data_IF_838511349524
#
_entry.id   IF_838511349524
#
_cell.length_a   1.000
_cell.length_b   1.000
_cell.length_c   1.000
_cell.angle_alpha   90.00
_cell.angle_beta   90.00
_cell.angle_gamma   90.00
#
_symmetry.space_group_name_H-M   'P 1'
#
loop_
_entity.id
_entity.type
_entity.pdbx_description
1 polymer ?
#
# COMPACT_ATOMS: atom_id res chain seq x y z
N UNK A 1 19.81 1.99 -9.77
CA UNK A 1 18.72 2.83 -9.41
C UNK A 1 17.57 2.26 -8.61
N UNK A 2 16.91 3.01 -7.78
CA UNK A 2 15.60 2.25 -6.77
C UNK A 2 14.61 2.42 -7.49
N UNK A 3 13.85 1.43 -7.63
CA UNK A 3 12.25 0.96 -7.85
C UNK A 3 11.40 2.00 -6.70
N UNK A 4 11.68 1.83 -5.58
CA UNK A 4 11.14 2.86 -4.27
C UNK A 4 11.65 3.69 -4.44
N UNK A 5 11.02 5.03 -4.76
CA UNK A 5 11.44 6.86 -4.45
C UNK A 5 10.94 7.29 -3.33
N UNK A 6 10.09 6.92 -3.13
CA UNK A 6 9.68 7.48 -1.43
C UNK A 6 8.26 6.87 -0.92
N UNK A 7 8.19 6.78 0.67
CA UNK A 7 6.73 6.37 1.00
C UNK A 7 6.72 7.40 2.00
N UNK A 8 5.64 8.03 1.75
CA UNK A 8 4.82 9.26 2.58
C UNK A 8 3.71 8.93 3.35
N UNK A 9 3.36 9.20 4.70
CA UNK A 9 2.56 9.12 5.45
C UNK A 9 1.82 10.11 6.09
N UNK A 10 0.42 10.25 5.58
CA UNK A 10 -0.78 11.37 5.63
C UNK A 10 -1.66 11.31 6.11
N UNK A 11 -2.76 12.08 6.43
CA UNK A 11 -3.96 12.10 6.22
C UNK A 11 -4.93 12.74 5.00
N UNK A 12 -5.86 12.01 4.86
CA UNK A 12 -7.20 12.14 4.03
C UNK A 12 -8.48 11.73 4.43
N UNK A 13 -9.17 12.81 4.29
CA UNK A 13 -10.94 12.16 4.97
C UNK A 13 -10.78 11.64 6.22
N UNK A 14 -10.24 11.78 6.74
CA UNK A 14 -9.93 11.51 8.29
C UNK A 14 -9.78 9.85 8.69
N UNK A 15 -9.29 9.42 7.83
CA UNK A 15 -8.01 8.32 7.16
C UNK A 15 -6.54 8.24 7.24
N UNK A 16 -5.81 7.63 7.58
CA UNK A 16 -4.34 7.47 7.20
C UNK A 16 -4.51 6.66 5.82
N UNK A 17 -3.45 7.66 5.09
CA UNK A 17 -2.88 7.31 4.34
C UNK A 17 -1.14 6.88 3.74
N UNK A 18 -1.13 5.91 3.41
CA UNK A 18 0.61 5.98 3.16
C UNK A 18 0.41 5.47 1.31
N UNK A 19 1.48 6.82 1.07
CA UNK A 19 2.03 7.10 -0.54
C UNK A 19 3.43 6.09 -0.17
N UNK A 20 3.31 5.19 -1.36
CA UNK A 20 4.00 4.95 -1.92
C UNK A 20 4.14 5.09 -3.36
N UNK A 21 5.61 5.52 -3.74
CA UNK A 21 6.12 6.16 -5.28
C UNK A 21 6.91 5.46 -5.62
N UNK A 22 7.01 5.38 -6.68
CA UNK A 22 7.85 4.34 -8.00
C UNK A 22 8.84 5.23 -8.79
N UNK A 23 9.98 5.11 -8.76
CA UNK A 23 10.87 5.88 -9.77
C UNK A 23 10.60 5.62 -11.47
N UNK A 24 9.18 5.05 -11.75
CA UNK A 24 8.94 4.39 -12.73
C UNK A 24 7.44 4.09 -13.09
N UNK A 25 6.69 3.90 -14.10
CA UNK A 25 5.25 3.72 -13.89
C UNK A 25 4.98 2.01 -14.01
N UNK A 26 4.36 1.78 -12.62
CA UNK A 26 3.85 0.27 -12.29
C UNK A 26 2.78 0.08 -12.40
N UNK A 27 2.12 -0.57 -12.84
CA UNK A 27 0.86 -0.69 -12.38
C UNK A 27 0.04 -1.98 -11.37
N UNK A 28 -0.69 -1.68 -10.74
CA UNK A 28 -1.65 -2.02 -9.85
C UNK A 28 -2.50 -3.47 -10.02
N UNK A 29 -2.00 -4.77 -10.01
CA UNK A 29 -2.84 -6.15 -10.30
C UNK A 29 -3.81 -6.11 -9.56
N UNK A 30 -3.28 -6.84 -7.89
CA UNK A 30 -4.08 -7.29 -7.11
C UNK A 30 -3.40 -7.09 -6.29
N UNK A 31 -4.14 -7.67 -4.68
CA UNK A 31 -3.58 -7.64 -3.38
C UNK A 31 -4.42 -9.00 -2.37
N UNK A 32 -3.06 -9.14 -1.43
CA UNK A 32 -3.94 -10.28 -0.59
C UNK A 32 -2.78 -9.58 0.91
N UNK A 33 -3.82 -9.79 1.72
CA UNK A 33 -5.07 -9.91 2.06
C UNK A 33 -6.28 -9.39 1.64
N UNK A 34 -7.65 -8.85 1.50
CA UNK A 34 -8.07 -8.33 0.36
C UNK A 34 -8.59 -7.02 1.08
N UNK A 35 -8.37 -6.69 2.63
CA UNK A 35 -9.22 -5.69 3.35
C UNK A 35 -8.50 -5.45 5.10
N UNK A 36 -7.68 -6.64 5.30
CA UNK A 36 -7.32 -6.85 6.81
C UNK A 36 -6.50 -7.52 6.63
N UNK A 37 -5.34 -7.20 7.45
CA UNK A 37 -4.20 -7.76 7.93
C UNK A 37 -3.03 -6.76 8.17
N UNK A 38 -2.32 -7.70 9.04
CA UNK A 38 -0.44 -7.00 9.37
C UNK A 38 0.31 -7.11 8.18
N UNK A 39 0.02 -7.71 7.29
CA UNK A 39 0.88 -7.51 6.12
C UNK A 39 -0.22 -7.25 4.28
N UNK A 40 0.53 -6.44 3.54
CA UNK A 40 -0.33 -6.81 2.41
C UNK A 40 0.85 -7.05 1.11
N UNK A 41 0.37 -7.95 0.68
CA UNK A 41 1.00 -8.11 -0.57
C UNK A 41 0.66 -7.72 -1.88
N UNK A 42 0.96 -7.20 -2.09
CA UNK A 42 0.37 -6.04 -3.86
C UNK A 42 1.46 -7.02 -5.07
N UNK A 43 0.73 -7.35 -6.09
CA UNK A 43 1.07 -7.97 -7.21
C UNK A 43 1.13 -6.50 -8.08
N UNK A 44 2.24 -6.88 -8.85
CA UNK A 44 2.85 -5.22 -9.92
C UNK A 44 3.20 -5.66 -11.25
N UNK A 45 2.70 -5.07 -12.17
CA UNK A 45 2.93 -4.79 -13.73
C UNK A 45 3.82 -3.98 -14.40
N UNK A 46 5.07 -3.62 -13.76
CA UNK A 46 5.96 -2.55 -14.90
C UNK A 46 5.57 -2.10 -15.86
N UNK A 47 5.00 -1.25 -16.50
CA UNK A 47 4.21 -0.87 -17.64
C UNK A 47 5.32 -0.17 -18.91
N UNK A 48 6.54 1.17 -18.33
CA UNK A 48 6.74 1.94 -19.68
C UNK A 48 8.48 1.37 -19.09
N UNK A 49 9.31 0.12 -18.95
CA UNK A 49 10.48 0.62 -18.43
C UNK A 49 11.36 0.54 -19.58
N UNK A 50 12.25 1.97 -19.63
CA UNK A 50 13.43 2.09 -19.85
C UNK A 50 14.36 1.54 -19.85
N UNK A 51 16.16 0.99 -20.86
CA UNK A 51 16.54 0.48 -20.98
C UNK A 51 17.87 0.43 -19.37
N UNK A 52 17.32 1.78 -19.07
CA UNK A 52 18.31 1.84 -17.58
C UNK A 52 17.63 0.93 -16.15
N UNK A 53 16.39 0.89 -16.53
CA UNK A 53 15.23 0.76 -15.12
C UNK A 53 15.18 -1.25 -15.46
N UNK A 54 15.39 -1.67 -16.55
CA UNK A 54 15.43 -3.21 -16.49
C UNK A 54 16.15 -4.21 -15.34
N UNK A 55 17.37 -3.68 -15.30
CA UNK A 55 17.82 -4.20 -14.18
C UNK A 55 17.57 -3.82 -12.81
N UNK A 56 16.94 -2.37 -12.68
CA UNK A 56 16.66 -2.06 -11.06
C UNK A 56 15.09 -2.96 -11.11
N UNK A 57 14.39 -3.83 -11.68
CA UNK A 57 12.95 -4.05 -11.90
C UNK A 57 12.92 -5.60 -11.28
N UNK A 58 14.28 -6.21 -11.68
CA UNK A 58 14.79 -7.66 -10.89
C UNK A 58 15.58 -7.28 -9.08
N UNK A 59 15.63 -5.92 -8.81
CA UNK A 59 16.01 -6.01 -7.94
C UNK A 59 15.27 -6.41 -6.52
N UNK A 60 15.57 -6.28 -5.36
CA UNK A 60 15.14 -6.31 -3.91
C UNK A 60 15.29 -4.95 -3.12
N UNK A 61 14.67 -4.36 -2.45
CA UNK A 61 14.60 -3.14 -1.83
C UNK A 61 13.74 -3.23 -0.25
N UNK A 62 14.17 -2.57 0.46
CA UNK A 62 13.24 -2.66 1.46
C UNK A 62 13.52 -1.09 2.20
N UNK A 63 12.26 -0.10 2.55
CA UNK A 63 12.94 0.83 4.13
C UNK A 63 11.78 0.38 4.97
N UNK A 64 12.61 0.99 5.86
CA UNK A 64 12.28 0.37 7.71
C UNK A 64 12.26 1.55 8.62
N UNK A 65 12.62 2.57 7.41
CA UNK A 65 12.71 4.18 8.61
C UNK A 65 11.89 5.13 8.28
N UNK A 66 10.49 4.62 8.35
CA UNK A 66 9.52 5.76 8.52
C UNK A 66 9.55 6.05 10.14
N UNK A 67 10.14 7.78 10.02
CA UNK A 67 10.16 8.27 11.07
C UNK A 67 9.36 8.81 11.96
N UNK A 68 9.12 7.80 12.91
CA UNK A 68 8.10 7.96 14.20
C UNK A 68 7.32 8.71 13.94
N UNK A 69 6.16 8.12 12.61
CA UNK A 69 4.68 8.42 12.50
C UNK A 69 3.90 7.62 12.67
N UNK A 70 3.44 8.13 14.31
CA UNK A 70 2.82 7.43 14.72
C UNK A 70 1.24 7.30 14.01
N UNK A 71 0.62 8.42 13.67
CA UNK A 71 -0.32 7.64 12.56
C UNK A 71 -0.11 6.57 11.23
N UNK A 72 0.13 6.20 11.51
CA UNK A 72 0.56 4.39 10.80
C UNK A 72 1.15 3.62 11.42
N UNK A 73 0.92 2.53 11.47
CA UNK A 73 1.24 1.61 12.12
C UNK A 73 2.11 0.48 11.49
N UNK A 74 3.10 1.06 10.83
CA UNK A 74 3.93 0.99 9.55
C UNK A 74 4.99 0.24 9.67
N UNK A 75 5.37 -1.10 9.62
CA UNK A 75 7.24 -1.57 9.94
C UNK A 75 8.42 -1.70 9.03
N UNK A 76 7.54 -1.73 7.17
CA UNK A 76 8.45 -1.94 6.32
C UNK A 76 7.82 -2.07 5.33
N UNK A 77 8.20 -1.73 4.33
CA UNK A 77 7.61 -1.99 2.75
C UNK A 77 8.95 -2.16 1.98
N UNK A 78 8.77 -3.33 1.19
CA UNK A 78 9.56 -4.23 0.72
C UNK A 78 9.10 -4.38 -0.75
N UNK A 79 9.95 -3.99 -1.75
CA UNK A 79 9.65 -4.53 -3.30
C UNK A 79 10.63 -5.85 -3.58
N UNK A 80 9.99 -6.48 -4.09
CA UNK A 80 10.51 -7.87 -4.86
C UNK A 80 10.68 -8.58 -5.90
N UNK A 81 11.29 -7.91 -6.97
CA UNK A 81 11.78 -7.74 -8.33
C UNK A 81 11.90 -9.38 -9.38
N UNK A 82 12.37 -9.89 -8.03
CA UNK A 82 13.06 -10.98 -8.43
C UNK A 82 12.34 -12.59 -8.35
N UNK A 83 10.92 -11.91 -7.99
CA UNK A 83 9.76 -13.02 -7.96
C UNK A 83 9.30 -13.20 -10.11
N UNK A 84 9.26 -14.50 -10.03
CA UNK A 84 8.20 -14.74 -11.25
C UNK A 84 6.59 -15.12 -10.83
N UNK A 85 5.43 -15.00 -11.78
CA UNK A 85 5.58 -14.21 -12.99
C UNK A 85 5.72 -12.47 -12.77
N UNK A 86 5.73 -11.82 -11.54
CA UNK A 86 5.66 -10.59 -11.43
C UNK A 86 6.15 -10.16 -10.24
N UNK A 87 6.60 -8.57 -10.19
CA UNK A 87 7.18 -8.66 -8.69
C UNK A 87 6.26 -7.88 -7.81
N UNK A 88 6.29 -8.06 -6.37
CA UNK A 88 5.48 -7.26 -5.66
C UNK A 88 6.27 -6.27 -4.34
N UNK A 89 5.30 -5.98 -4.08
CA UNK A 89 5.47 -4.72 -3.01
C UNK A 89 4.54 -5.12 -1.70
N UNK A 90 5.75 -5.86 -0.84
CA UNK A 90 5.21 -5.77 0.69
C UNK A 90 5.16 -5.01 1.72
N UNK A 91 3.80 -4.30 2.29
CA UNK A 91 3.91 -3.46 3.62
C UNK A 91 3.36 -4.67 4.74
N UNK A 92 4.29 -4.27 5.92
CA UNK A 92 4.57 -5.39 6.78
C UNK A 92 3.62 -3.46 7.98
N UNK A 93 2.98 -4.52 8.66
CA UNK A 93 2.60 -3.31 9.69
C UNK A 93 2.57 -4.37 11.22
N UNK A 94 3.14 -3.37 12.51
CA UNK A 94 2.84 -3.98 13.46
C UNK A 94 1.96 -4.31 14.57
N UNK A 95 0.71 -4.32 13.96
CA UNK A 95 -0.65 -5.13 14.42
C UNK A 95 -1.73 -5.02 12.73
N UNK A 96 -2.67 -6.03 12.59
CA UNK A 96 -3.47 -6.35 11.83
C UNK A 96 -4.64 -4.47 11.62
N UNK A 97 -4.55 -4.53 10.62
CA UNK A 97 -5.08 -3.14 10.22
C UNK A 97 -6.19 -3.35 9.06
N UNK A 98 -7.79 -2.63 8.91
CA UNK A 98 -8.20 -2.78 7.56
C UNK A 98 -7.68 -1.54 7.14
N UNK A 99 -7.56 -1.91 5.61
CA UNK A 99 -6.64 -1.15 4.69
C UNK A 99 -8.01 -1.16 3.05
N UNK A 100 -7.30 -0.28 2.77
CA UNK A 100 -8.10 -0.72 1.17
C UNK A 100 -6.41 -0.01 0.46
N UNK A 101 -6.44 -0.51 -1.32
CA UNK A 101 -4.90 0.00 -2.33
C UNK A 101 -5.96 0.57 -3.44
N UNK A 102 -5.57 1.57 -3.40
CA UNK A 102 -5.73 2.29 -4.87
C UNK A 102 -4.38 2.97 -5.49
N UNK A 103 -4.55 2.43 -7.23
CA UNK A 103 -3.79 3.24 -7.63
C UNK A 103 -3.72 4.16 -7.84
N UNK A 104 -2.32 5.12 -7.74
CA UNK A 104 -2.67 6.72 -8.28
C UNK A 104 -2.48 6.74 -9.91
N UNK A 105 -3.50 7.70 -10.71
CA UNK A 105 -3.73 8.32 -11.16
C UNK A 105 -2.51 8.31 -12.35
N UNK A 106 -1.55 8.47 -12.63
CA UNK A 106 0.26 8.47 -13.27
C UNK A 106 0.33 7.39 -13.20
N UNK A 107 -0.09 6.57 -12.50
CA UNK A 107 0.66 4.61 -12.13
C UNK A 107 2.32 4.86 -11.60
N UNK A 108 2.17 6.04 -11.06
CA UNK A 108 3.65 6.20 -10.08
C UNK A 108 4.24 5.96 -8.82
N UNK A 109 2.46 6.01 -8.38
CA UNK A 109 2.26 5.58 -6.89
C UNK A 109 0.84 4.98 -6.63
N UNK A 110 1.11 3.77 -5.55
CA UNK A 110 0.19 2.89 -4.88
C UNK A 110 -0.33 3.90 -3.74
N UNK A 111 -1.54 4.27 -2.87
CA UNK A 111 -1.92 4.42 -1.80
C UNK A 111 -2.59 3.42 -1.39
N UNK A 112 -1.98 3.29 0.36
CA UNK A 112 -2.81 2.38 1.25
C UNK A 112 -3.57 2.96 2.14
N UNK A 113 -4.68 3.36 2.00
CA UNK A 113 -5.77 4.19 3.02
C UNK A 113 -6.44 3.18 4.08
N UNK A 114 -5.65 3.68 5.65
CA UNK A 114 -6.32 2.76 6.78
C UNK A 114 -7.60 3.75 7.19
N UNK A 115 -8.86 3.34 7.46
CA UNK A 115 -9.76 4.22 8.02
C UNK A 115 -9.27 4.66 9.49
N UNK A 116 -9.64 6.08 9.93
CA UNK A 116 -9.78 6.23 10.95
C UNK A 116 -11.22 5.43 11.82
N UNK A 117 -10.73 5.78 13.23
CA UNK A 117 -11.80 5.26 14.10
C UNK A 117 -13.75 6.15 13.81
N UNK A 118 -13.35 6.77 13.09
CA UNK A 118 -14.30 7.27 12.42
C UNK A 118 -15.15 7.22 11.63
N UNK A 119 -15.34 6.26 11.12
CA UNK A 119 -15.51 5.42 9.10
C UNK A 119 -16.33 4.18 9.33
N UNK A 120 -16.44 3.78 10.96
CA UNK A 120 -17.27 2.62 11.01
C UNK A 120 -18.13 2.13 11.76
N UNK A 121 -18.85 3.23 12.69
CA UNK A 121 -19.91 3.28 13.41
C UNK A 121 -21.07 3.72 12.85
N UNK A 122 -21.99 3.00 11.53
CA UNK A 122 -22.87 3.28 11.62
C UNK A 122 -23.14 2.03 11.33
N UNK A 123 -23.43 1.64 12.55
CA UNK A 123 -24.44 0.45 12.91
C UNK A 123 -25.84 0.34 12.12
N UNK A 124 -26.24 -0.86 11.63
CA UNK A 124 -27.59 -0.67 10.79
C UNK A 124 -28.42 -0.02 12.01
N UNK A 125 -28.89 0.60 12.20
CA UNK A 125 -30.65 0.60 13.50
C UNK A 125 -31.75 0.08 13.08
N UNK A 126 -31.34 -1.59 13.35
CA UNK A 126 -32.51 -2.44 13.60
C UNK A 126 -33.95 -1.61 14.31
N UNK A 127 -34.65 -1.26 13.54
CA UNK A 127 -35.84 -0.82 14.57
C UNK A 127 -36.64 -1.90 14.86
N UNK A 128 -36.52 -2.26 15.87
CA UNK A 128 -37.42 -2.65 16.84
C UNK A 128 -38.55 -2.62 16.97
N UNK A 129 -39.87 -2.93 16.40
CA UNK A 129 -40.95 -2.50 16.61
C UNK A 129 -41.09 -2.87 17.38
N UNK A 130 -42.47 -2.80 18.17
CA UNK A 130 -43.56 -3.24 18.71
C UNK A 130 -43.52 -4.27 20.20
N UNK A 131 -44.06 -3.28 21.39
CA UNK A 131 -45.23 -3.83 21.76
C UNK A 131 -45.63 -2.78 22.93
#
# INVERSE_FOLDING_TARGET
RNVLEDVQIGEVDGSVAIDVSFSFPIRYVKHFPIDRGDEIRIELDPIAVSKVDQEAIFGRESLTSFAYDDRAPIERVIYEGDVEPRPFLTIEFEHPVVFRVEQGEDFRSLRVIIPGPSAGAAEPSVKQGGD
#
